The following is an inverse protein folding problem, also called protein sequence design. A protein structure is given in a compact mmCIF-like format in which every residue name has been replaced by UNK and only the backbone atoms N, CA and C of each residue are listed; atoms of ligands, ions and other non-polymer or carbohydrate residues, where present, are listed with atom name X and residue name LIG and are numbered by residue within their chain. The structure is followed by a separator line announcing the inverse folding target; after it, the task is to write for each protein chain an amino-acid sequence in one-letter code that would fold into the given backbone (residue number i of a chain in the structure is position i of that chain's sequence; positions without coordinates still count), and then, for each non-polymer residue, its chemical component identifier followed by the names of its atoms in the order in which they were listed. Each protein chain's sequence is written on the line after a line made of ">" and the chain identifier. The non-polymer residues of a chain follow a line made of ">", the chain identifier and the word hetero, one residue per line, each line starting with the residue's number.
data_IF_884892863320
#
_entry.id   IF_884892863320
#
_cell.length_a   1.000
_cell.length_b   1.000
_cell.length_c   1.000
_cell.angle_alpha   90.00
_cell.angle_beta   90.00
_cell.angle_gamma   90.00
#
_symmetry.space_group_name_H-M   'P 1'
#
loop_
_entity.id
_entity.type
_entity.pdbx_description
1 polymer ?
#
# COMPACT_ATOMS: atom_id res chain seq x y z
N UNK A 1 -40.92 8.69 -27.47
CA UNK A 1 -39.87 9.28 -26.07
C UNK A 1 -38.72 8.19 -26.05
N UNK A 2 -37.60 8.80 -26.89
CA UNK A 2 -36.31 8.42 -26.73
C UNK A 2 -35.89 8.04 -25.72
N UNK A 3 -35.59 7.19 -24.74
CA UNK A 3 -35.15 7.18 -23.47
C UNK A 3 -33.50 7.05 -23.70
N UNK A 4 -33.17 8.50 -23.17
CA UNK A 4 -31.68 9.01 -23.35
C UNK A 4 -30.72 7.87 -22.13
N UNK A 5 -30.68 6.37 -22.56
CA UNK A 5 -29.79 5.71 -21.61
C UNK A 5 -28.06 6.60 -21.95
N UNK A 6 -28.15 7.73 -20.51
CA UNK A 6 -26.79 8.02 -20.35
C UNK A 6 -26.15 6.55 -19.35
N UNK A 7 -25.04 6.41 -20.94
CA UNK A 7 -23.82 5.44 -20.39
C UNK A 7 -22.79 5.92 -19.56
N UNK A 8 -22.90 5.74 -18.11
CA UNK A 8 -22.38 5.78 -16.93
C UNK A 8 -20.92 5.27 -16.88
N UNK A 9 -20.43 6.11 -17.10
CA UNK A 9 -18.87 5.63 -16.89
C UNK A 9 -18.36 4.98 -16.03
N UNK A 10 -17.25 3.74 -16.04
CA UNK A 10 -16.91 2.79 -14.97
C UNK A 10 -16.68 3.58 -13.47
N UNK A 11 -15.89 4.87 -13.98
CA UNK A 11 -15.95 5.70 -13.00
C UNK A 11 -16.65 6.21 -12.08
N UNK A 12 -17.65 6.79 -12.58
CA UNK A 12 -19.12 7.07 -12.20
C UNK A 12 -19.59 6.02 -11.48
N UNK A 13 -19.78 4.60 -11.81
CA UNK A 13 -20.51 3.67 -11.02
C UNK A 13 -19.34 3.43 -9.42
N UNK A 14 -17.78 2.98 -9.72
CA UNK A 14 -17.15 2.76 -8.49
C UNK A 14 -17.19 4.27 -7.41
N UNK A 15 -17.52 5.71 -8.14
CA UNK A 15 -17.36 6.57 -7.19
C UNK A 15 -19.02 6.62 -6.56
N UNK A 16 -20.01 6.18 -7.13
CA UNK A 16 -21.42 6.13 -6.48
C UNK A 16 -21.40 5.18 -5.12
N UNK A 17 -21.13 3.72 -6.10
CA UNK A 17 -20.78 2.85 -5.02
C UNK A 17 -20.28 3.02 -3.73
N UNK A 18 -18.96 3.72 -3.49
CA UNK A 18 -17.88 3.95 -2.53
C UNK A 18 -18.78 4.85 -1.74
N UNK A 19 -19.55 6.02 -2.56
CA UNK A 19 -20.53 6.90 -1.40
C UNK A 19 -21.47 6.28 -1.13
N UNK A 20 -22.10 4.92 -1.56
CA UNK A 20 -23.16 4.49 -1.20
C UNK A 20 -23.02 3.92 0.11
N UNK A 21 -21.55 2.82 -0.12
CA UNK A 21 -20.97 2.02 0.88
C UNK A 21 -21.01 3.24 1.93
N UNK A 22 -20.05 4.12 2.08
CA UNK A 22 -19.90 5.23 2.75
C UNK A 22 -21.27 5.43 3.54
N UNK A 23 -21.98 6.14 3.06
CA UNK A 23 -23.25 6.12 3.96
C UNK A 23 -24.23 5.19 4.48
N UNK A 24 -23.85 4.04 3.61
CA UNK A 24 -24.49 2.55 5.09
C UNK A 24 -23.51 2.78 6.39
N UNK A 25 -22.10 2.74 6.05
CA UNK A 25 -21.41 2.83 7.48
C UNK A 25 -21.38 3.48 8.26
N UNK A 26 -21.67 4.60 7.86
CA UNK A 26 -21.99 6.09 8.76
C UNK A 26 -23.47 5.97 9.45
N UNK A 27 -24.62 5.38 8.66
CA UNK A 27 -26.05 5.18 9.22
C UNK A 27 -25.35 4.22 10.34
N UNK A 28 -24.76 3.28 10.10
CA UNK A 28 -24.94 1.93 10.83
C UNK A 28 -23.75 2.55 12.34
N UNK A 29 -22.88 3.37 12.04
CA UNK A 29 -21.98 4.11 13.44
C UNK A 29 -22.86 4.73 13.80
N UNK A 30 -23.98 5.47 13.44
CA UNK A 30 -24.92 6.16 13.95
C UNK A 30 -25.94 5.35 14.60
N UNK A 31 -26.64 4.42 14.12
CA UNK A 31 -27.07 3.18 14.80
C UNK A 31 -26.63 2.81 15.95
N UNK A 32 -25.53 2.47 15.70
CA UNK A 32 -24.84 1.83 16.98
C UNK A 32 -24.77 2.81 18.13
N UNK A 33 -24.27 3.70 17.85
CA UNK A 33 -24.49 5.30 19.09
C UNK A 33 -25.38 5.10 19.79
N UNK A 34 -26.36 5.14 18.65
CA UNK A 34 -27.95 5.65 19.71
C UNK A 34 -28.30 4.41 20.61
N UNK A 35 -27.87 3.12 20.22
CA UNK A 35 -27.70 1.94 20.82
C UNK A 35 -27.36 1.98 22.25
N UNK A 36 -26.01 2.50 22.29
CA UNK A 36 -25.10 2.99 23.45
C UNK A 36 -25.49 3.51 24.11
N UNK A 37 -26.48 4.67 23.57
CA UNK A 37 -26.46 6.12 24.10
C UNK A 37 -27.75 5.11 25.26
N UNK A 38 -28.86 4.75 24.23
CA UNK A 38 -30.28 4.46 24.98
C UNK A 38 -29.59 3.00 25.82
N UNK A 39 -29.10 1.89 25.51
CA UNK A 39 -28.72 1.22 26.47
C UNK A 39 -27.34 1.86 28.23
N UNK A 40 -27.17 2.87 27.93
CA UNK A 40 -26.76 3.76 29.11
C UNK A 40 -27.68 4.22 29.51
N UNK A 41 -28.89 5.07 28.89
CA UNK A 41 -29.88 5.98 29.47
C UNK A 41 -30.99 5.13 30.57
N UNK A 42 -30.62 3.65 29.79
CA UNK A 42 -31.62 2.52 30.78
C UNK A 42 -30.67 2.49 32.43
N UNK A 43 -29.59 2.31 31.95
CA UNK A 43 -28.55 2.03 33.27
C UNK A 43 -28.25 3.27 34.33
N UNK A 44 -29.01 4.09 34.33
CA UNK A 44 -28.56 5.44 34.76
C UNK A 44 -26.92 5.79 35.33
N UNK A 45 -26.73 5.47 33.71
CA UNK A 45 -25.08 5.20 34.15
C UNK A 45 -24.60 6.97 34.33
N UNK A 46 -23.11 7.68 34.44
CA UNK A 46 -22.73 8.73 35.04
C UNK A 46 -22.38 9.45 33.78
N UNK A 47 -22.39 10.69 33.37
CA UNK A 47 -22.17 11.05 32.08
C UNK A 47 -21.01 11.19 31.32
N UNK A 48 -20.05 9.99 31.92
CA UNK A 48 -18.55 9.84 31.42
C UNK A 48 -19.07 8.92 30.38
N UNK A 49 -19.71 8.28 30.69
CA UNK A 49 -20.28 6.68 29.57
C UNK A 49 -20.60 7.70 28.40
N UNK A 50 -20.96 8.77 28.06
CA UNK A 50 -21.75 9.78 27.25
C UNK A 50 -20.37 9.61 25.90
N UNK A 51 -19.27 9.99 26.67
CA UNK A 51 -17.89 10.23 25.50
C UNK A 51 -17.28 9.02 25.46
N UNK A 52 -17.92 7.52 25.39
CA UNK A 52 -17.69 6.58 24.94
C UNK A 52 -17.24 5.96 23.38
N UNK A 53 -18.07 6.78 22.76
CA UNK A 53 -18.34 6.60 21.61
C UNK A 53 -17.24 7.36 20.56
N UNK A 54 -17.30 8.82 21.39
CA UNK A 54 -16.02 9.93 20.96
C UNK A 54 -14.45 9.15 21.32
N UNK A 55 -14.46 8.46 22.54
CA UNK A 55 -12.98 7.69 22.87
C UNK A 55 -12.71 6.52 21.66
N UNK A 56 -13.64 6.14 21.14
CA UNK A 56 -13.31 4.57 20.10
C UNK A 56 -13.09 5.08 18.83
N UNK A 57 -13.72 6.17 18.98
CA UNK A 57 -13.37 6.97 17.05
C UNK A 57 -12.14 7.38 17.30
N UNK A 58 -11.73 8.17 18.65
CA UNK A 58 -10.40 8.96 18.73
C UNK A 58 -9.17 8.12 18.85
N UNK A 59 -9.39 6.86 19.49
CA UNK A 59 -8.82 5.53 19.66
C UNK A 59 -8.64 4.73 18.14
N UNK A 60 -9.57 4.96 17.59
CA UNK A 60 -9.35 4.21 16.37
C UNK A 60 -8.61 4.89 15.50
N UNK A 61 -8.93 6.41 15.54
CA UNK A 61 -8.01 7.34 14.45
C UNK A 61 -6.78 7.19 15.05
N UNK A 62 -6.18 7.23 16.11
CA UNK A 62 -4.95 6.93 16.76
C UNK A 62 -4.24 6.04 16.32
N UNK A 63 -4.89 4.63 16.81
CA UNK A 63 -4.38 3.30 16.25
C UNK A 63 -4.55 3.46 14.82
N UNK A 64 -5.10 3.74 13.66
CA UNK A 64 -4.82 3.94 12.31
C UNK A 64 -3.50 4.77 11.97
N UNK A 65 -3.64 6.07 12.42
CA UNK A 65 -2.19 6.85 12.46
C UNK A 65 -0.74 5.69 13.10
N UNK A 66 -1.08 5.11 14.24
CA UNK A 66 0.04 4.39 14.39
C UNK A 66 0.25 3.16 13.57
N UNK A 67 -0.55 2.77 13.37
CA UNK A 67 -0.04 1.51 12.35
C UNK A 67 0.30 1.81 10.91
N UNK A 68 -0.31 3.04 10.35
CA UNK A 68 0.01 3.91 9.19
C UNK A 68 1.40 3.79 8.99
N UNK A 69 2.15 4.76 10.08
CA UNK A 69 3.40 5.44 10.41
C UNK A 69 3.98 3.85 10.59
N UNK A 70 3.86 3.05 11.31
CA UNK A 70 4.69 1.76 11.48
C UNK A 70 4.94 1.34 9.74
N UNK A 71 4.07 0.88 9.41
CA UNK A 71 3.91 0.38 7.61
C UNK A 71 4.73 0.65 6.73
N UNK A 72 4.56 2.42 6.54
CA UNK A 72 5.52 3.04 6.05
C UNK A 72 7.37 3.32 6.34
N UNK A 73 7.29 3.02 7.72
CA UNK A 73 8.91 2.67 8.62
C UNK A 73 9.76 1.32 7.77
N UNK A 74 8.79 0.42 8.21
CA UNK A 74 8.77 -1.02 7.24
C UNK A 74 9.30 -0.90 6.02
N UNK A 75 8.34 -0.38 4.72
CA UNK A 75 8.56 0.02 3.46
C UNK A 75 9.72 0.39 3.19
N UNK A 76 9.91 1.76 3.63
CA UNK A 76 11.24 2.45 3.69
C UNK A 76 11.98 1.49 4.16
N UNK A 77 12.19 1.01 5.52
CA UNK A 77 13.43 0.06 5.63
C UNK A 77 13.72 -1.02 4.80
N UNK A 78 12.87 -1.99 4.39
CA UNK A 78 12.75 -2.69 3.62
C UNK A 78 13.88 -2.38 1.91
N UNK A 79 12.91 -1.00 1.32
CA UNK A 79 14.02 -0.06 0.56
C UNK A 79 15.15 0.13 0.35
N UNK A 80 15.24 0.67 1.60
CA UNK A 80 16.89 0.92 2.01
C UNK A 80 17.58 -0.09 1.96
N UNK A 81 17.55 -1.55 2.89
CA UNK A 81 17.97 -2.25 2.47
C UNK A 81 18.95 -2.93 1.17
N UNK A 82 17.70 -2.99 0.32
CA UNK A 82 17.70 -3.78 -1.15
C UNK A 82 18.32 -2.66 -1.59
N UNK A 83 18.53 -0.85 -1.78
CA UNK A 83 19.44 -0.26 -2.47
C UNK A 83 20.67 -1.07 -1.63
N UNK A 84 21.09 -0.63 -0.48
CA UNK A 84 22.13 -0.85 0.20
C UNK A 84 23.23 -2.42 -0.75
N UNK A 85 22.07 -3.44 -0.62
CA UNK A 85 22.43 -4.62 -0.69
C UNK A 85 23.13 -4.74 -2.87
N UNK A 86 21.88 -4.32 -3.29
CA UNK A 86 22.10 -3.58 -4.71
C UNK A 86 23.78 -2.92 -4.95
N UNK A 87 23.65 -1.96 -4.21
CA UNK A 87 24.68 -1.40 -4.15
C UNK A 87 26.14 -1.83 -3.30
N UNK A 88 25.58 -2.58 -3.31
CA UNK A 88 26.87 -3.37 -2.52
C UNK A 88 27.63 -4.75 -3.45
N UNK A 89 26.42 -5.40 -4.22
CA UNK A 89 26.53 -6.29 -5.41
C UNK A 89 27.76 -5.84 -6.61
N UNK A 90 28.82 -6.17 -6.35
CA UNK A 90 30.17 -6.27 -7.68
C UNK A 90 29.02 -5.79 -8.86
N UNK A 91 29.26 -5.25 -9.67
CA UNK A 91 28.31 -5.03 -10.89
C UNK A 91 28.57 -6.44 -11.59
N UNK A 92 28.22 -7.49 -11.45
CA UNK A 92 28.37 -8.66 -12.41
C UNK A 92 28.71 -8.23 -13.75
N UNK A 93 29.94 -8.13 -13.52
CA UNK A 93 31.14 -8.05 -14.80
C UNK A 93 30.37 -8.60 -16.18
N UNK A 94 30.53 -7.38 -17.31
CA UNK A 94 29.98 -7.67 -18.63
C UNK A 94 30.26 -9.10 -18.78
N UNK A 95 28.74 -10.37 -18.78
CA UNK A 95 29.24 -11.15 -19.43
C UNK A 95 29.84 -11.77 -20.37
N UNK A 96 31.18 -11.63 -19.92
CA UNK A 96 32.47 -11.84 -21.32
C UNK A 96 31.47 -13.07 -22.38
N UNK A 97 30.59 -12.65 -23.48
CA UNK A 97 30.24 -12.90 -24.15
C UNK A 97 31.79 -13.58 -25.20
N UNK A 98 32.20 -14.99 -25.25
CA UNK A 98 32.56 -14.86 -26.09
C UNK A 98 32.62 -14.62 -27.39
N UNK A 99 33.72 -14.14 -28.28
CA UNK A 99 33.54 -13.60 -29.45
C UNK A 99 33.59 -14.63 -30.23
N UNK A 100 32.01 -15.31 -30.93
CA UNK A 100 32.02 -16.30 -31.84
C UNK A 100 32.01 -15.76 -33.13
N UNK A 101 33.41 -15.72 -33.73
CA UNK A 101 33.91 -15.73 -35.28
C UNK A 101 33.13 -17.02 -35.70
N UNK A 102 32.79 -16.68 -37.23
CA UNK A 102 31.56 -17.11 -38.37
C UNK A 102 32.75 -19.03 -38.21
N UNK A 103 33.94 -19.14 -37.90
CA UNK A 103 34.72 -20.06 -37.95
C UNK A 103 34.71 -21.19 -37.17
N UNK A 104 33.46 -20.76 -36.20
CA UNK A 104 33.11 -21.72 -35.10
C UNK A 104 34.51 -22.17 -33.70
N UNK A 105 35.86 -21.38 -33.73
CA UNK A 105 36.61 -21.58 -32.99
C UNK A 105 36.61 -21.08 -31.21
N UNK A 106 36.76 -21.32 -30.31
CA UNK A 106 36.69 -20.54 -29.56
C UNK A 106 37.98 -20.42 -28.96
N UNK A 107 38.48 -18.80 -29.15
CA UNK A 107 39.58 -18.85 -28.35
C UNK A 107 39.56 -18.32 -26.77
N UNK A 108 39.69 -18.76 -26.15
CA UNK A 108 40.05 -18.09 -24.76
C UNK A 108 40.82 -16.88 -25.18
N UNK A 109 39.74 -16.25 -24.36
CA UNK A 109 40.07 -14.53 -23.94
C UNK A 109 41.44 -13.71 -23.56
N UNK A 110 42.38 -13.75 -24.79
CA UNK A 110 44.07 -13.77 -24.34
C UNK A 110 44.10 -12.55 -23.32
N UNK A 111 44.77 -12.90 -22.38
CA UNK A 111 45.91 -12.02 -21.59
C UNK A 111 46.57 -11.38 -23.00
N UNK A 112 46.58 -9.74 -23.19
CA UNK A 112 47.63 -9.61 -24.04
C UNK A 112 48.62 -9.64 -22.93
N UNK A 113 49.44 -10.50 -23.88
CA UNK A 113 50.62 -10.74 -23.72
C UNK A 113 51.80 -9.74 -23.88
N UNK A 114 52.01 -8.71 -22.79
CA UNK A 114 52.39 -7.43 -23.68
C UNK A 114 54.42 -7.65 -23.56
N UNK A 115 54.53 -8.28 -24.23
CA UNK A 115 55.34 -9.24 -25.29
C UNK A 115 56.51 -8.47 -26.61
N UNK A 116 55.23 -8.33 -27.45
CA UNK A 116 55.20 -7.38 -28.85
C UNK A 116 54.56 -6.11 -28.78
N UNK A 117 55.39 -5.21 -28.12
CA UNK A 117 55.50 -4.02 -28.13
C UNK A 117 57.50 -3.55 -28.07
#
# INVERSE_FOLDING_TARGET
>A
MQKNLKIRSRGELWGTKAAYIWKRCFNKLKSWDKTCVNKAKESNVPTWIGHLPIFIISALAVTALILSTIITIIIVSIFFIIILVLSKTPSAGPLKHGHYDLDGYHYPDGNIDQSDR
#
